data_IF_113600826753
#
_entry.id   IF_113600826753
#
_cell.length_a   1.000
_cell.length_b   1.000
_cell.length_c   1.000
_cell.angle_alpha   90.00
_cell.angle_beta   90.00
_cell.angle_gamma   90.00
#
_symmetry.space_group_name_H-M   'P 1'
#
loop_
_entity.id
_entity.type
_entity.pdbx_description
1 polymer ?
#
# COMPACT_ATOMS: atom_id res chain seq x y z
N UNK A 1 -10.55 -8.18 -11.16
CA UNK A 1 -9.97 -7.90 -9.49
C UNK A 1 -11.09 -7.80 -8.98
N UNK A 2 -11.28 -8.33 -7.65
CA UNK A 2 -11.92 -7.54 -5.99
C UNK A 2 -12.31 -6.20 -6.24
N UNK A 3 -13.49 -5.63 -6.15
CA UNK A 3 -14.11 -4.10 -5.67
C UNK A 3 -12.79 -3.75 -4.95
N UNK A 4 -11.92 -2.75 -5.84
CA UNK A 4 -11.53 -2.19 -4.73
C UNK A 4 -11.76 -0.44 -4.54
N UNK A 5 -12.71 -0.18 -4.97
CA UNK A 5 -13.02 1.28 -4.72
C UNK A 5 -12.70 2.26 -3.36
N UNK A 6 -12.70 1.36 -2.03
CA UNK A 6 -12.11 1.76 -1.36
C UNK A 6 -10.80 0.84 -0.43
N UNK A 7 -9.77 1.89 -0.97
CA UNK A 7 -8.65 1.41 0.09
C UNK A 7 -8.06 1.96 0.76
N UNK A 8 -8.30 1.05 2.01
CA UNK A 8 -7.30 1.63 3.34
C UNK A 8 -5.66 1.13 3.25
N UNK A 9 -5.33 2.45 3.63
CA UNK A 9 -3.61 2.68 4.05
C UNK A 9 -3.59 2.77 5.92
N UNK A 10 -3.07 1.55 6.63
CA UNK A 10 -3.07 1.42 8.29
C UNK A 10 -1.95 3.01 8.33
N UNK A 11 -1.73 3.29 9.59
CA UNK A 11 -1.18 3.90 10.64
C UNK A 11 -1.46 4.32 11.67
N UNK A 12 -1.16 3.19 12.85
CA UNK A 12 -1.85 3.85 14.49
C UNK A 12 -1.50 4.70 14.71
N UNK A 13 -0.06 5.72 14.40
CA UNK A 13 -0.42 7.11 15.39
C UNK A 13 -1.53 8.03 14.49
N UNK A 14 -1.86 8.06 13.49
CA UNK A 14 -2.62 9.16 12.71
C UNK A 14 -4.33 8.48 13.16
N UNK A 15 -4.81 7.32 14.42
CA UNK A 15 -5.93 6.72 14.34
C UNK A 15 -6.44 7.35 15.37
N UNK A 16 -6.21 8.39 16.05
CA UNK A 16 -7.14 8.99 17.16
C UNK A 16 -6.86 8.18 18.51
N UNK A 17 -5.67 7.25 18.71
CA UNK A 17 -5.86 6.32 19.56
C UNK A 17 -6.70 4.70 19.55
N UNK A 18 -7.47 4.84 18.35
CA UNK A 18 -7.76 3.08 17.60
C UNK A 18 -6.26 2.34 17.27
N UNK A 19 -6.36 0.95 18.02
CA UNK A 19 -5.52 0.45 17.33
C UNK A 19 -5.31 0.01 15.85
N UNK A 20 -4.69 -0.35 15.27
CA UNK A 20 -4.46 -0.83 13.45
C UNK A 20 -5.91 -2.14 13.71
N UNK A 21 -6.16 -3.06 14.37
CA UNK A 21 -7.18 -4.11 14.15
C UNK A 21 -8.01 -3.80 14.49
N UNK A 22 -8.77 -2.72 15.49
CA UNK A 22 -9.78 -1.65 15.63
C UNK A 22 -10.24 -1.20 13.91
N UNK A 23 -9.29 -0.10 13.50
CA UNK A 23 -9.39 0.22 12.45
C UNK A 23 -9.79 0.04 11.15
N UNK A 24 -8.94 -1.17 10.79
CA UNK A 24 -9.81 -2.17 10.03
C UNK A 24 -10.58 -3.21 10.23
N UNK A 25 -10.86 -3.59 11.42
CA UNK A 25 -12.41 -4.25 11.48
C UNK A 25 -13.46 -3.56 11.15
N UNK A 26 -13.45 -1.95 11.27
CA UNK A 26 -14.46 -0.64 11.03
C UNK A 26 -14.34 -0.79 9.62
N UNK A 27 -13.35 -0.93 8.62
CA UNK A 27 -13.12 -0.54 7.55
C UNK A 27 -13.74 -1.27 7.00
N UNK A 28 -13.43 -2.75 7.22
CA UNK A 28 -14.26 -4.12 6.72
C UNK A 28 -15.55 -3.75 6.61
N UNK A 29 -15.75 -3.56 8.01
CA UNK A 29 -17.77 -3.60 7.96
C UNK A 29 -17.91 -2.41 7.78
N UNK A 30 -17.34 -1.15 7.17
CA UNK A 30 -17.71 -0.03 5.89
C UNK A 30 -17.41 -0.46 4.42
N UNK A 31 -16.98 -1.61 4.16
CA UNK A 31 -17.22 -1.82 2.85
C UNK A 31 -15.21 -1.79 1.98
N UNK A 32 -14.53 -1.94 2.67
CA UNK A 32 -12.83 -1.67 2.27
C UNK A 32 -12.79 -2.77 1.89
N UNK A 33 -11.79 -3.16 0.23
CA UNK A 33 -11.92 -3.46 -0.72
C UNK A 33 -10.04 -4.30 -0.46
N UNK A 34 -9.30 -3.33 -0.11
CA UNK A 34 -8.06 -3.59 0.07
C UNK A 34 -7.40 -2.71 1.58
N UNK A 35 -6.98 -3.38 2.17
CA UNK A 35 -6.13 -3.15 3.14
C UNK A 35 -4.50 -2.80 2.60
N UNK A 36 -3.91 -2.05 3.30
CA UNK A 36 -2.64 -2.08 3.22
C UNK A 36 -1.68 -1.46 4.55
N UNK A 37 -0.99 -2.53 5.13
CA UNK A 37 -0.06 -2.57 6.33
C UNK A 37 0.58 -1.66 5.93
N UNK A 38 1.23 -0.29 6.94
CA UNK A 38 1.79 0.55 6.72
C UNK A 38 2.96 0.57 7.91
N UNK A 39 1.97 1.20 9.12
CA UNK A 39 3.18 1.27 10.60
C UNK A 39 4.02 0.98 10.26
N UNK A 40 4.70 3.04 9.51
CA UNK A 40 6.03 3.17 9.61
C UNK A 40 7.42 3.58 10.81
N UNK A 41 6.10 3.83 12.14
CA UNK A 41 6.65 4.14 13.31
C UNK A 41 6.89 2.82 13.76
N UNK A 42 6.71 1.16 13.78
CA UNK A 42 6.69 0.21 14.69
C UNK A 42 8.12 -0.70 14.13
N UNK A 43 8.31 -1.54 14.88
CA UNK A 43 9.42 -2.19 14.64
C UNK A 43 9.02 -3.26 13.57
N UNK A 44 9.76 -3.77 12.97
CA UNK A 44 9.55 -4.99 12.11
C UNK A 44 8.87 -5.92 12.62
N UNK A 45 9.35 -6.55 14.05
CA UNK A 45 8.73 -7.81 14.74
C UNK A 45 7.13 -7.11 14.95
N UNK A 46 6.74 -5.78 15.66
CA UNK A 46 4.96 -5.21 15.77
C UNK A 46 4.38 -5.74 14.45
N UNK A 47 5.47 -4.66 13.39
CA UNK A 47 4.16 -4.95 11.55
C UNK A 47 4.60 -6.58 12.12
N UNK A 48 5.09 -7.40 11.71
CA UNK A 48 4.58 -8.68 12.07
C UNK A 48 3.60 -9.21 13.01
N UNK A 49 3.88 -9.12 13.77
CA UNK A 49 2.13 -9.69 14.85
C UNK A 49 1.37 -8.75 14.55
N UNK A 50 1.17 -7.64 14.33
CA UNK A 50 0.22 -7.36 14.10
C UNK A 50 -0.58 -7.48 12.64
N UNK A 51 -0.06 -7.49 11.52
CA UNK A 51 0.31 -8.08 10.40
C UNK A 51 -0.70 -9.23 9.96
N UNK A 52 0.11 -10.47 10.85
CA UNK A 52 -0.74 -11.62 10.79
C UNK A 52 -2.72 -11.65 11.38
N UNK A 53 -2.69 -10.78 12.07
CA UNK A 53 -3.95 -10.00 12.96
C UNK A 53 -4.55 -10.04 11.38
N UNK A 54 -3.81 -9.34 11.18
CA UNK A 54 -4.67 -8.40 10.23
C UNK A 54 -4.87 -8.97 8.66
N UNK A 55 -3.70 -9.88 8.44
CA UNK A 55 -4.20 -10.74 7.51
C UNK A 55 -5.35 -11.71 7.61
N UNK A 56 -5.18 -12.49 8.57
CA UNK A 56 -6.28 -14.03 8.97
C UNK A 56 -7.90 -12.97 9.04
N UNK A 57 -7.56 -11.49 9.59
CA UNK A 57 -8.69 -10.68 9.16
C UNK A 57 -9.40 -10.25 7.86
N UNK A 58 -8.53 -10.04 7.06
CA UNK A 58 -8.70 -10.04 6.22
C UNK A 58 -9.08 -11.25 4.53
N UNK A 59 -8.42 -12.34 4.50
CA UNK A 59 -9.00 -13.62 4.42
C UNK A 59 -10.22 -13.91 5.05
N UNK A 60 -10.61 -13.69 6.33
CA UNK A 60 -12.13 -13.96 6.46
C UNK A 60 -12.89 -13.05 6.16
N UNK A 61 -12.58 -12.07 5.94
CA UNK A 61 -13.55 -11.25 4.90
C UNK A 61 -13.67 -10.92 3.41
N UNK A 62 -12.70 -11.94 2.56
CA UNK A 62 -12.38 -11.51 1.29
C UNK A 62 -12.03 -9.98 0.39
N UNK A 63 -11.60 -9.94 1.76
CA UNK A 63 -9.91 -8.53 1.59
C UNK A 63 -8.99 -8.67 1.13
N UNK A 64 -8.37 -7.88 0.48
CA UNK A 64 -7.22 -8.02 -0.47
C UNK A 64 -5.92 -7.07 0.51
N UNK A 65 -5.12 -8.09 0.81
CA UNK A 65 -4.32 -7.71 2.13
C UNK A 65 -2.68 -7.21 1.06
N UNK A 66 -2.34 -6.70 1.64
CA UNK A 66 -0.97 -5.78 1.10
C UNK A 66 0.13 -4.97 2.06
N UNK A 67 1.49 -5.18 1.72
CA UNK A 67 2.13 -4.98 2.99
C UNK A 67 3.01 -3.50 1.98
N UNK A 68 3.47 -2.71 2.73
CA UNK A 68 4.25 -1.51 2.68
C UNK A 68 5.64 -1.28 2.30
N UNK A 69 6.04 -1.06 1.53
CA UNK A 69 8.01 -1.20 0.93
C UNK A 69 8.42 -2.39 1.21
N UNK A 70 8.10 -3.21 2.48
CA UNK A 70 8.51 -4.43 2.77
C UNK A 70 8.56 -5.81 2.23
N UNK A 71 9.19 -6.51 0.97
CA UNK A 71 8.94 -7.50 0.66
C UNK A 71 8.57 -8.79 1.19
N UNK A 72 10.00 -8.88 2.19
CA UNK A 72 10.40 -9.84 2.99
C UNK A 72 9.24 -9.75 4.52
N UNK A 73 8.72 -8.73 4.46
CA UNK A 73 7.73 -9.03 5.39
C UNK A 73 6.45 -9.69 4.45
N UNK A 74 5.98 -8.97 3.45
CA UNK A 74 5.19 -9.47 2.77
C UNK A 74 5.27 -11.20 2.66
N UNK A 75 6.61 -11.41 1.81
CA UNK A 75 6.43 -13.03 1.91
C UNK A 75 6.25 -13.59 3.95
N UNK A 76 6.83 -13.53 4.68
CA UNK A 76 6.68 -13.88 5.89
C UNK A 76 5.05 -14.03 6.76
N UNK A 77 4.27 -13.12 6.08
CA UNK A 77 2.53 -12.76 6.05
C UNK A 77 1.73 -13.80 5.05
N UNK A 78 2.44 -14.00 4.47
CA UNK A 78 1.68 -14.59 3.35
C UNK A 78 0.83 -13.91 2.25
N UNK A 79 1.24 -12.44 2.34
CA UNK A 79 0.39 -11.83 1.89
C UNK A 79 -0.11 -11.21 -0.09
N UNK A 80 -1.49 -11.28 0.08
CA UNK A 80 -1.79 -10.75 -1.47
C UNK A 80 -0.47 -10.31 -1.92
N UNK A 81 0.09 -9.36 -1.78
CA UNK A 81 1.28 -8.35 -2.77
C UNK A 81 1.68 -7.39 -1.77
N UNK A 82 2.32 -6.34 -2.12
CA UNK A 82 3.01 -5.13 -1.61
C UNK A 82 2.92 -4.01 -2.46
N UNK A 83 3.14 -2.92 -2.37
CA UNK A 83 3.18 -1.22 -2.76
C UNK A 83 4.24 -1.10 -2.31
N UNK A 84 4.89 -0.69 -3.59
CA UNK A 84 6.34 0.31 -3.88
C UNK A 84 6.28 1.89 -3.74
N UNK A 85 7.23 1.99 -2.67
CA UNK A 85 7.67 3.64 -3.44
C UNK A 85 9.10 3.54 -4.40
N UNK A 86 9.56 5.10 -4.03
CA UNK A 86 10.28 5.94 -5.15
C UNK A 86 11.88 4.95 -5.26
N UNK A 87 11.75 4.30 -3.43
CA UNK A 87 13.02 4.43 -2.94
C UNK A 87 13.29 2.75 -2.54
N UNK A 88 12.47 1.95 -2.80
CA UNK A 88 12.29 0.35 -2.63
C UNK A 88 12.83 -0.67 -4.03
N UNK A 89 12.53 -1.92 -3.57
CA UNK A 89 12.75 -2.28 -5.03
C UNK A 89 12.07 -2.33 -5.75
N UNK A 90 13.01 -2.56 -7.19
CA UNK A 90 12.49 -2.57 -8.57
C UNK A 90 11.28 -3.81 -8.38
N UNK A 91 10.27 -2.85 -9.71
CA UNK A 91 8.73 -4.23 -9.93
C UNK A 91 9.62 -5.92 -10.10
N UNK A 92 10.22 -5.72 -11.03
CA UNK A 92 11.04 -6.83 -11.64
C UNK A 92 12.02 -7.90 -10.68
N UNK A 93 12.57 -7.31 -9.66
CA UNK A 93 12.85 -8.25 -8.55
C UNK A 93 11.74 -8.44 -7.53
N UNK A 94 10.80 -7.87 -7.13
CA UNK A 94 9.61 -7.87 -6.54
C UNK A 94 8.87 -9.04 -6.92
N UNK A 95 8.74 -9.14 -7.94
CA UNK A 95 8.29 -10.03 -8.94
C UNK A 95 9.26 -11.56 -9.30
N UNK A 96 10.48 -11.34 -9.13
CA UNK A 96 11.22 -12.57 -9.00
C UNK A 96 10.92 -13.44 -7.38
N UNK A 97 10.96 -12.24 -6.51
CA UNK A 97 10.22 -12.78 -4.99
C UNK A 97 9.54 -13.56 -4.74
N UNK A 98 8.36 -12.49 -4.90
CA UNK A 98 6.77 -12.78 -4.67
C UNK A 98 6.23 -13.68 -6.00
N UNK A 99 6.71 -14.16 -6.84
CA UNK A 99 6.19 -14.37 -8.47
C UNK A 99 4.76 -14.05 -8.48
N UNK A 100 4.28 -14.30 -10.16
CA UNK A 100 3.16 -13.32 -10.88
C UNK A 100 2.36 -13.54 -10.41
N UNK A 101 1.92 -14.24 -9.57
CA UNK A 101 0.52 -14.31 -9.08
C UNK A 101 0.15 -12.89 -7.83
N UNK A 102 1.02 -12.67 -7.07
CA UNK A 102 1.35 -11.60 -6.17
C UNK A 102 1.28 -9.84 -6.69
N UNK A 103 0.42 -9.26 -6.34
CA UNK A 103 -0.37 -8.15 -6.36
C UNK A 103 0.60 -7.28 -6.32
N UNK A 104 1.54 -6.29 -6.64
CA UNK A 104 2.26 -4.95 -6.81
C UNK A 104 1.44 -3.95 -7.26
N UNK A 105 1.85 -2.77 -6.08
CA UNK A 105 1.17 -1.78 -6.42
C UNK A 105 2.73 -0.64 -6.65
N UNK A 106 2.37 0.38 -7.53
CA UNK A 106 3.89 1.23 -7.36
C UNK A 106 3.02 2.71 -7.52
N UNK A 107 3.74 3.81 -6.38
CA UNK A 107 3.58 4.69 -6.09
C UNK A 107 4.24 5.73 -7.50
N UNK A 108 3.27 6.61 -7.91
CA UNK A 108 4.12 7.53 -8.69
C UNK A 108 3.33 9.12 -8.71
N UNK A 109 4.38 9.95 -9.40
CA UNK A 109 3.45 11.24 -9.35
C UNK A 109 3.86 12.19 -10.81
N UNK A 110 4.17 11.14 -11.75
CA UNK A 110 4.55 11.88 -13.11
C UNK A 110 4.18 11.26 -14.27
N UNK A 111 3.85 11.37 -15.11
CA UNK A 111 3.70 10.30 -16.45
C UNK A 111 4.52 9.42 -16.95
N UNK A 112 5.82 9.73 -16.93
CA UNK A 112 7.12 8.89 -16.56
C UNK A 112 7.21 7.55 -16.40
N UNK A 113 7.08 8.07 -14.51
CA UNK A 113 6.89 7.21 -13.75
C UNK A 113 5.88 5.95 -13.82
N UNK A 114 4.10 6.98 -14.31
CA UNK A 114 3.48 6.12 -14.40
C UNK A 114 4.31 4.86 -15.75
N UNK A 115 4.25 5.39 -16.97
CA UNK A 115 4.71 4.46 -17.84
C UNK A 115 5.42 3.27 -17.66
N UNK A 116 6.91 3.95 -16.88
CA UNK A 116 7.79 2.85 -16.22
C UNK A 116 7.05 2.01 -15.21
N UNK A 117 6.53 2.13 -14.04
CA UNK A 117 5.79 1.29 -13.62
C UNK A 117 5.04 0.27 -14.60
N UNK A 118 4.41 0.81 -15.72
CA UNK A 118 3.39 -0.15 -16.18
C UNK A 118 4.65 -1.26 -17.39
N UNK A 119 5.31 -0.67 -17.98
CA UNK A 119 6.44 -1.32 -18.48
C UNK A 119 7.31 -2.14 -17.84
N UNK A 120 7.47 -2.13 -16.24
CA UNK A 120 8.02 -3.25 -15.30
C UNK A 120 6.72 -3.83 -14.81
N UNK A 121 5.83 -3.97 -15.28
CA UNK A 121 4.58 -4.75 -14.51
C UNK A 121 4.08 -4.72 -13.46
N UNK A 122 3.69 -3.28 -12.63
CA UNK A 122 3.03 -3.10 -12.18
C UNK A 122 1.31 -2.92 -12.33
N UNK A 123 0.61 -3.50 -10.96
CA UNK A 123 -0.35 -4.21 -11.55
C UNK A 123 -1.71 -3.30 -11.17
N UNK A 124 -1.16 -2.04 -10.28
CA UNK A 124 -1.75 -0.67 -10.19
C UNK A 124 -0.63 0.22 -9.73
N UNK A 125 -1.37 1.26 -9.64
CA UNK A 125 -0.48 2.60 -9.21
C UNK A 125 -1.23 3.48 -8.32
N UNK A 126 -0.26 4.05 -7.30
CA UNK A 126 -0.82 5.02 -6.07
C UNK A 126 -0.32 6.24 -6.92
N UNK A 127 -1.51 7.03 -7.10
CA UNK A 127 -1.02 8.63 -7.63
C UNK A 127 -1.50 9.75 -6.54
N UNK A 128 -0.11 10.17 -6.80
CA UNK A 128 0.08 11.31 -5.83
C UNK A 128 1.40 11.94 -4.69
N UNK A 129 1.28 12.87 -4.19
CA UNK A 129 0.12 13.20 -3.22
C UNK A 129 -0.45 14.42 -4.54
N UNK A 130 -1.53 13.55 -4.45
CA UNK A 130 -2.20 15.29 -5.11
C UNK A 130 -2.26 16.75 -4.31
N UNK A 131 -2.94 16.20 -2.58
CA UNK A 131 -2.90 17.83 -2.76
C UNK A 131 -1.96 17.69 -1.57
N UNK A 132 -1.77 19.21 -0.79
CA UNK A 132 -0.41 19.12 0.42
C UNK A 132 -1.14 18.20 1.62
N UNK A 133 -0.47 17.23 2.03
CA UNK A 133 -0.97 16.47 3.64
C UNK A 133 0.44 15.98 4.42
N UNK A 134 0.26 15.96 5.66
CA UNK A 134 1.10 15.90 6.69
C UNK A 134 1.27 14.69 6.82
N UNK A 135 0.37 13.67 6.35
CA UNK A 135 0.25 12.03 6.64
C UNK A 135 1.52 10.98 6.01
N UNK A 136 1.50 11.93 5.27
CA UNK A 136 3.23 11.16 4.00
C UNK A 136 4.04 12.34 4.45
N UNK A 137 5.00 11.83 5.36
CA UNK A 137 6.00 12.60 5.01
C UNK A 137 7.48 12.47 4.87
N UNK A 138 7.45 11.44 3.67
CA UNK A 138 8.97 10.55 3.55
C UNK A 138 8.69 10.67 2.01
N UNK A 139 8.23 11.95 1.14
CA UNK A 139 8.52 12.19 -0.07
C UNK A 139 9.05 13.62 -0.24
N UNK A 140 9.61 13.68 -1.67
CA UNK A 140 10.47 15.16 -1.86
C UNK A 140 9.24 16.05 -1.67
N UNK A 141 10.04 17.11 -1.64
CA UNK A 141 8.92 18.51 -1.44
C UNK A 141 8.29 18.66 -3.11
N UNK A 142 8.71 18.28 -4.25
CA UNK A 142 8.87 18.59 -5.15
C UNK A 142 7.14 17.96 -5.87
N UNK A 143 6.97 16.77 -4.77
CA UNK A 143 6.39 15.84 -5.67
C UNK A 143 4.98 15.95 -4.39
N UNK A 144 4.84 17.20 -3.55
CA UNK A 144 3.78 17.33 -2.86
C UNK A 144 2.47 18.11 -3.57
N UNK A 145 1.35 17.80 -3.43
CA UNK A 145 0.38 18.37 -4.33
C UNK A 145 0.28 18.68 -6.24
N UNK A 146 0.78 17.81 -6.80
CA UNK A 146 0.78 17.54 -7.93
C UNK A 146 -0.58 17.91 -8.67
N UNK A 147 -1.78 17.93 -8.22
CA UNK A 147 -2.91 18.44 -8.31
C UNK A 147 -3.46 17.51 -9.34
N UNK A 148 -5.08 17.99 -9.65
CA UNK A 148 -5.83 16.80 -9.97
C UNK A 148 -5.50 16.73 -11.51
N UNK A 149 -4.71 17.77 -12.11
CA UNK A 149 -4.65 17.93 -13.99
C UNK A 149 -3.62 17.02 -13.70
N UNK A 150 -2.36 17.16 -13.24
CA UNK A 150 -1.55 15.71 -13.32
C UNK A 150 -1.88 14.40 -13.45
N UNK A 151 -3.22 14.10 -12.18
CA UNK A 151 -4.02 12.72 -12.39
C UNK A 151 -4.63 12.30 -13.53
N UNK A 152 -5.08 13.31 -14.20
CA UNK A 152 -5.71 13.13 -15.53
C UNK A 152 -4.52 12.55 -17.01
N UNK A 153 -3.41 13.53 -16.43
CA UNK A 153 -2.39 13.16 -17.66
C UNK A 153 -1.53 11.42 -17.37
N UNK A 154 -1.96 10.99 -16.11
CA UNK A 154 -1.24 9.90 -15.84
C UNK A 154 -2.28 9.20 -16.10
#
# INVERSE_FOLDING_TARGET
>A
MPDWDVYLVTGESLSAGRTTREIVEQAIAGGVGVVQLREKDRTVRERYETGREIRDLCRENDVTFLVNDRVDLALALDADGVHLGDDDLPVPAVRELLGDGAIVGRSVSTVAAAEDAERAGADYLGVGTVYRTGSKTDIPEETHGIGPERVREI
#
